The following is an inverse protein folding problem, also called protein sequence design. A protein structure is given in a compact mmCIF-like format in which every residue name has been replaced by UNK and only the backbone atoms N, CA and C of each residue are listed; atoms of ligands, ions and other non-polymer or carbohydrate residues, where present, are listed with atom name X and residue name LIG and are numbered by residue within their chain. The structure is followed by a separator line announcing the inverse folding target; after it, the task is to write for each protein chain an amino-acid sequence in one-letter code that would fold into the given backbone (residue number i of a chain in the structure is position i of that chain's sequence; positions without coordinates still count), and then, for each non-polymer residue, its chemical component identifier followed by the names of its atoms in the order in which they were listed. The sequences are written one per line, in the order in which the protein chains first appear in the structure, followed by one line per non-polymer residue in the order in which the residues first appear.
data_IF_370519853199
#
_entry.id   IF_370519853199
#
_cell.length_a   1.000
_cell.length_b   1.000
_cell.length_c   1.000
_cell.angle_alpha   90.00
_cell.angle_beta   90.00
_cell.angle_gamma   90.00
#
_symmetry.space_group_name_H-M   'P 1'
#
loop_
_entity.id
_entity.type
_entity.pdbx_description
1 polymer ?
#
# COMPACT_ATOMS: atom_id res chain seq x y z
N UNK A 1 -9.81 14.19 4.64
CA UNK A 1 -8.71 13.13 4.39
C UNK A 1 -9.12 12.09 4.45
N UNK A 2 -9.07 11.49 2.84
CA UNK A 2 -8.97 9.99 2.24
C UNK A 2 -8.38 9.18 2.75
N UNK A 3 -7.95 8.18 3.59
CA UNK A 3 -7.20 7.30 4.12
C UNK A 3 -7.63 7.44 5.96
N UNK A 4 -5.96 6.13 6.17
CA UNK A 4 -5.98 6.15 7.78
C UNK A 4 -6.10 7.25 8.46
N UNK A 5 -6.75 7.30 9.24
CA UNK A 5 -6.42 8.26 10.50
C UNK A 5 -5.64 8.15 11.73
N UNK A 6 -4.93 7.09 11.86
CA UNK A 6 -4.13 7.04 12.80
C UNK A 6 -2.56 6.08 12.47
N UNK A 7 -1.70 6.26 13.04
CA UNK A 7 0.26 6.39 12.84
C UNK A 7 0.29 4.87 12.32
N UNK A 8 -0.42 3.68 13.31
CA UNK A 8 -0.97 2.52 13.02
C UNK A 8 -1.42 2.08 12.07
N UNK A 9 -2.53 2.64 11.87
CA UNK A 9 -3.20 2.57 9.91
C UNK A 9 -2.68 2.70 9.45
N UNK A 10 -2.00 4.02 8.82
CA UNK A 10 -1.53 4.28 7.81
C UNK A 10 -0.26 3.14 7.75
N UNK A 11 0.42 2.57 8.89
CA UNK A 11 1.80 1.94 9.09
C UNK A 11 1.39 0.71 8.53
N UNK A 12 0.12 -0.11 8.80
CA UNK A 12 -0.34 -1.03 8.24
C UNK A 12 -0.93 -1.07 6.96
N UNK A 13 -1.04 -0.12 6.50
CA UNK A 13 -1.16 0.03 4.21
C UNK A 13 0.12 -0.03 4.14
N UNK A 14 1.02 0.33 4.53
CA UNK A 14 2.86 0.26 4.19
C UNK A 14 3.01 -0.50 4.24
N UNK A 15 2.70 -1.88 5.40
CA UNK A 15 3.35 -3.03 5.86
C UNK A 15 2.63 -3.85 4.64
N UNK A 16 1.25 -3.83 4.01
CA UNK A 16 0.99 -4.68 3.08
C UNK A 16 1.13 -4.57 1.76
N UNK A 17 1.42 -3.14 1.49
CA UNK A 17 2.45 -2.70 -0.01
C UNK A 17 3.50 -3.26 0.07
N UNK A 18 4.55 -3.12 1.29
CA UNK A 18 5.71 -3.69 1.31
C UNK A 18 5.71 -5.22 1.20
N UNK A 19 4.48 -6.17 2.01
CA UNK A 19 4.21 -7.35 1.70
C UNK A 19 4.13 -7.76 0.19
N UNK A 20 3.14 -6.98 -0.48
CA UNK A 20 2.52 -7.08 -1.89
C UNK A 20 3.91 -6.98 -2.81
N UNK A 21 4.59 -6.16 -2.94
CA UNK A 21 5.79 -5.76 -3.74
C UNK A 21 7.24 -6.85 -3.48
N UNK A 22 7.11 -7.72 -2.07
CA UNK A 22 7.85 -8.63 -1.85
C UNK A 22 7.55 -10.25 -2.41
N UNK A 23 5.89 -10.11 -2.64
CA UNK A 23 5.11 -11.84 -3.15
C UNK A 23 5.62 -12.36 -3.92
N UNK A 24 6.59 -11.68 -5.29
CA UNK A 24 7.16 -12.21 -6.05
C UNK A 24 8.38 -12.79 -5.73
N UNK A 25 9.34 -11.79 -4.88
CA UNK A 25 10.38 -12.15 -4.26
C UNK A 25 11.61 -11.58 -4.69
N UNK A 26 11.15 -10.17 -5.68
CA UNK A 26 11.88 -9.53 -6.24
C UNK A 26 11.75 -8.27 -6.20
N UNK A 27 11.83 -7.66 -4.86
CA UNK A 27 11.13 -6.60 -4.29
C UNK A 27 12.28 -5.07 -5.16
N UNK A 28 11.70 -4.14 -5.99
CA UNK A 28 12.44 -3.88 -6.40
C UNK A 28 12.58 -2.57 -5.92
N UNK A 29 13.72 -1.31 -5.89
CA UNK A 29 13.66 0.11 -5.53
C UNK A 29 12.44 0.79 -6.00
N UNK A 30 11.97 0.57 -7.40
CA UNK A 30 10.64 1.72 -8.06
C UNK A 30 9.55 1.12 -6.94
N UNK A 31 9.51 0.15 -6.57
CA UNK A 31 8.19 0.07 -6.00
C UNK A 31 8.14 0.17 -5.00
N UNK A 32 9.27 0.41 -4.11
CA UNK A 32 9.64 0.90 -2.95
C UNK A 32 9.19 2.76 -2.70
N UNK A 33 9.83 3.00 -4.28
CA UNK A 33 9.71 4.86 -4.22
C UNK A 33 8.17 4.89 -4.93
N UNK A 34 7.51 4.31 -5.05
CA UNK A 34 6.16 4.15 -5.22
C UNK A 34 4.81 4.60 -4.00
N UNK A 35 5.73 3.77 -3.31
CA UNK A 35 4.90 3.75 -1.83
C UNK A 35 5.05 5.41 -1.16
N UNK A 36 6.49 5.71 -1.09
CA UNK A 36 7.21 6.86 -0.68
C UNK A 36 6.25 8.01 -1.33
N UNK A 37 6.06 8.03 -2.44
CA UNK A 37 6.06 9.01 -3.52
C UNK A 37 4.28 9.23 -3.33
N UNK A 38 3.27 7.93 -3.30
CA UNK A 38 1.64 8.08 -2.78
C UNK A 38 1.77 8.57 -1.44
N UNK A 39 2.51 8.34 -0.43
CA UNK A 39 2.35 8.61 1.11
C UNK A 39 2.59 10.18 0.80
N UNK A 40 3.93 10.82 0.42
CA UNK A 40 4.24 12.41 -0.15
C UNK A 40 2.90 12.83 -0.79
N UNK A 41 2.67 12.54 -1.56
CA UNK A 41 1.32 13.70 -2.21
C UNK A 41 0.14 13.17 -1.31
N UNK A 42 -0.17 12.15 -0.72
CA UNK A 42 -1.85 12.05 -0.09
C UNK A 42 -1.66 12.85 1.42
N UNK A 43 -0.59 12.52 2.07
CA UNK A 43 -0.13 13.28 3.68
C UNK A 43 0.11 14.42 3.74
N UNK A 44 1.09 14.83 2.47
CA UNK A 44 1.52 16.47 3.03
C UNK A 44 2.85 16.07 3.83
N UNK A 45 3.50 14.71 3.58
CA UNK A 45 5.32 14.65 3.82
C UNK A 45 6.08 15.91 3.68
N UNK A 46 6.01 16.39 2.58
CA UNK A 46 7.36 17.24 2.18
C UNK A 46 7.92 17.74 3.47
N UNK A 47 9.18 17.84 3.40
CA UNK A 47 10.55 17.99 4.48
C UNK A 47 9.89 17.33 5.65
N UNK A 48 8.93 16.16 5.99
CA UNK A 48 9.31 15.14 7.06
C UNK A 48 9.87 13.33 6.70
N UNK A 49 10.77 13.19 6.25
CA UNK A 49 11.40 12.15 5.46
C UNK A 49 11.86 11.38 7.12
N UNK A 50 12.25 12.24 7.89
CA UNK A 50 12.27 11.43 9.35
C UNK A 50 10.67 10.74 9.49
N UNK A 51 9.90 11.49 9.85
CA UNK A 51 8.49 10.71 9.98
C UNK A 51 8.19 9.86 9.30
N UNK A 52 8.19 9.47 7.82
CA UNK A 52 8.59 9.00 6.85
C UNK A 52 9.36 7.22 7.13
N UNK A 53 10.64 7.80 7.98
CA UNK A 53 11.11 6.85 8.05
C UNK A 53 10.98 5.88 9.36
N UNK A 54 10.11 6.68 10.24
CA UNK A 54 9.36 6.06 11.35
C UNK A 54 7.92 5.10 11.14
N UNK A 55 7.04 6.08 10.06
CA UNK A 55 6.02 4.20 9.29
C UNK A 55 6.55 3.46 8.81
N UNK A 56 7.56 3.96 8.33
CA UNK A 56 8.47 2.33 7.19
C UNK A 56 9.06 1.83 7.98
N UNK A 57 9.94 2.23 9.47
CA UNK A 57 10.84 1.62 10.34
C UNK A 57 8.80 0.70 10.85
N UNK A 58 8.29 1.40 11.41
CA UNK A 58 7.04 0.22 11.99
C UNK A 58 5.97 -0.56 10.96
N UNK A 59 6.10 -0.08 9.80
CA UNK A 59 5.53 -1.20 9.08
C UNK A 59 6.56 -2.18 8.40
N UNK A 60 7.51 -2.25 8.39
CA UNK A 60 8.79 -3.08 8.59
C UNK A 60 8.50 -4.41 9.41
N UNK A 61 8.04 -3.92 11.10
CA UNK A 61 8.05 -4.77 12.33
C UNK A 61 6.76 -5.42 12.90
N UNK A 62 5.91 -4.54 12.07
CA UNK A 62 4.52 -4.94 11.91
C UNK A 62 4.36 -6.49 11.37
N UNK A 63 3.46 -7.52 12.16
CA UNK A 63 3.09 -8.47 11.69
C UNK A 63 1.94 -8.24 10.11
N UNK A 64 2.08 -9.03 9.02
CA UNK A 64 1.16 -9.01 8.42
C UNK A 64 -0.21 -9.43 8.41
N UNK A 65 -0.17 -10.42 9.02
CA UNK A 65 -1.65 -10.62 9.17
C UNK A 65 -2.39 -9.53 10.33
N UNK A 66 -1.54 -8.94 11.56
CA UNK A 66 -1.82 -7.52 12.02
C UNK A 66 -2.72 -6.56 11.01
N UNK A 67 -1.69 -6.19 10.58
CA UNK A 67 -1.94 -4.97 9.14
C UNK A 67 -2.87 -5.39 8.34
N UNK A 68 -3.30 -6.83 7.94
CA UNK A 68 -4.48 -7.39 7.07
C UNK A 68 -5.63 -6.77 7.94
N UNK A 69 -5.57 -7.17 9.34
CA UNK A 69 -6.91 -7.86 10.57
C UNK A 69 -7.18 -5.99 10.94
N UNK A 70 -5.97 -5.15 10.85
CA UNK A 70 -6.20 -3.40 10.85
C UNK A 70 -6.99 -2.94 9.50
N UNK A 71 -6.88 -3.33 8.51
CA UNK A 71 -7.17 -2.91 6.90
C UNK A 71 -8.56 -3.46 6.74
N UNK A 72 -8.96 -4.22 7.06
CA UNK A 72 -10.31 -5.32 7.15
C UNK A 72 -11.55 -4.56 8.02
N UNK A 73 -11.05 -3.77 8.75
CA UNK A 73 -11.87 -2.74 9.64
C UNK A 73 -11.75 -1.23 9.27
N UNK A 74 -10.92 -0.85 8.08
CA UNK A 74 -11.17 0.07 7.63
C UNK A 74 -12.54 0.80 6.83
N UNK A 75 -13.22 1.93 6.98
CA UNK A 75 -14.42 2.51 6.35
C UNK A 75 -13.98 2.33 5.27
N UNK A 76 -15.15 2.87 3.72
CA UNK A 76 -14.99 2.09 2.92
C UNK A 76 -13.99 3.31 1.93
N UNK A 77 -13.70 5.02 2.27
CA UNK A 77 -12.81 5.49 2.20
C UNK A 77 -11.28 5.28 2.50
N UNK A 78 -11.07 4.83 3.43
CA UNK A 78 -9.62 3.94 4.01
C UNK A 78 -9.60 2.50 3.42
N UNK A 79 -10.21 2.13 2.65
CA UNK A 79 -10.22 0.84 2.19
C UNK A 79 -9.51 1.25 0.15
N UNK A 80 -10.38 2.04 0.06
CA UNK A 80 -10.23 2.39 -0.88
C UNK A 80 -8.91 3.36 -1.35
N UNK A 81 -8.33 4.08 -0.29
CA UNK A 81 -7.28 4.46 -0.08
C UNK A 81 -6.03 3.16 -0.45
N UNK A 82 -6.31 2.52 0.47
CA UNK A 82 -5.45 1.32 0.54
C UNK A 82 -4.85 0.61 -0.88
N UNK A 83 -6.49 0.05 -1.17
CA UNK A 83 -6.45 -0.29 -2.54
C UNK A 83 -5.57 0.42 -3.80
N UNK A 84 -6.18 2.12 -3.68
CA UNK A 84 -5.40 2.60 -4.83
C UNK A 84 -3.58 2.00 -4.41
N UNK A 85 -3.31 2.78 -2.80
CA UNK A 85 -1.63 2.18 -2.85
C UNK A 85 -1.12 1.08 -3.13
N UNK A 86 -1.77 -0.18 -2.92
CA UNK A 86 -1.39 -1.49 -3.43
C UNK A 86 -1.72 -1.20 -4.80
N UNK A 87 -2.31 -0.99 -6.05
CA UNK A 87 -1.90 -1.09 -6.95
C UNK A 87 -1.21 0.24 -7.60
N UNK A 88 -0.84 0.83 -6.90
CA UNK A 88 0.23 2.35 -7.12
C UNK A 88 1.62 1.27 -7.32
N UNK A 89 2.06 0.74 -6.45
CA UNK A 89 3.08 -0.17 -5.71
C UNK A 89 3.19 -1.24 -6.66
N UNK A 90 2.55 -1.77 -7.09
CA UNK A 90 2.10 -3.35 -7.76
C UNK A 90 2.99 -2.91 -9.35
N UNK A 91 2.35 -1.48 -9.86
CA UNK A 91 2.00 -1.11 -11.20
C UNK A 91 2.79 0.10 -11.19
N UNK A 92 3.97 -0.07 -10.35
CA UNK A 92 4.83 0.97 -10.54
C UNK A 92 5.95 1.39 -11.82
N UNK A 93 6.41 0.12 -12.35
CA UNK A 93 6.78 0.35 -13.73
C UNK A 93 6.12 0.39 -14.91
N UNK A 94 4.89 1.05 -14.84
CA UNK A 94 3.69 1.27 -15.70
C UNK A 94 2.70 0.18 -16.60
N UNK A 95 3.51 -0.87 -15.95
CA UNK A 95 2.54 -1.80 -16.26
C UNK A 95 2.28 -2.93 -14.94
N UNK A 96 1.21 -3.91 -15.09
CA UNK A 96 1.05 -4.87 -14.67
C UNK A 96 0.66 -5.92 -15.02
N UNK A 97 2.01 -7.00 -14.95
CA UNK A 97 1.85 -8.31 -15.46
C UNK A 97 0.88 -9.19 -14.66
N UNK A 98 0.36 -10.32 -15.45
CA UNK A 98 -0.33 -11.40 -14.89
C UNK A 98 -0.18 -11.85 -13.66
N UNK A 99 1.69 -12.21 -13.32
CA UNK A 99 1.90 -12.54 -12.08
C UNK A 99 1.53 -11.74 -10.41
N UNK A 100 2.11 -10.03 -11.27
CA UNK A 100 1.54 -8.69 -10.30
C UNK A 100 -0.06 -9.00 -9.78
N UNK A 101 -0.71 -8.84 -11.63
CA UNK A 101 -2.25 -8.86 -11.03
C UNK A 101 -2.92 -10.14 -10.25
N UNK A 102 -2.27 -11.48 -10.42
CA UNK A 102 -2.39 -12.13 -9.15
C UNK A 102 -2.52 -11.99 -7.98
N UNK A 103 -0.95 -11.49 -7.97
CA UNK A 103 -1.18 -10.94 -6.38
C UNK A 103 -1.53 -10.17 -5.99
N UNK A 104 -1.87 -9.01 -6.54
CA UNK A 104 -2.86 -7.87 -6.22
C UNK A 104 -4.18 -8.49 -5.80
N UNK A 105 -4.89 -9.11 -6.69
CA UNK A 105 -6.24 -9.60 -6.54
C UNK A 105 -6.33 -10.26 -5.08
N UNK A 106 -5.43 -11.00 -4.96
CA UNK A 106 -5.23 -11.95 -3.48
C UNK A 106 -5.18 -11.23 -2.85
N UNK A 107 -4.29 -10.29 -2.62
CA UNK A 107 -4.51 -9.13 -1.55
C UNK A 107 -5.19 -8.56 -1.44
N UNK A 108 -5.90 -7.82 -2.15
CA UNK A 108 -7.57 -7.18 -2.63
C UNK A 108 -8.52 -7.98 -1.84
N UNK A 109 -8.85 -9.51 -2.40
CA UNK A 109 -8.94 -10.13 -1.73
C UNK A 109 -8.83 -10.57 0.26
N UNK A 110 -8.10 -10.76 0.30
CA UNK A 110 -7.17 -10.86 1.66
C UNK A 110 -7.60 -10.15 2.70
N UNK A 111 -7.47 -8.71 2.22
CA UNK A 111 -7.58 -7.74 3.02
C UNK A 111 -8.99 -7.17 2.70
N UNK A 112 -10.03 -7.65 2.18
CA UNK A 112 -11.04 -7.27 1.90
C UNK A 112 -11.83 -5.81 1.08
N UNK A 113 -10.99 -5.54 0.48
CA UNK A 113 -10.60 -4.29 -0.33
C UNK A 113 -11.23 -4.01 -1.68
N UNK A 114 -11.72 -2.78 -1.93
CA UNK A 114 -12.47 -2.52 -3.43
C UNK A 114 -11.31 -2.96 -4.88
N UNK A 115 -11.88 -3.23 -5.85
CA UNK A 115 -11.08 -3.48 -6.71
C UNK A 115 -10.82 -1.83 -7.22
N UNK A 116 -9.28 -1.55 -7.46
CA UNK A 116 -9.38 -0.66 -8.51
C UNK A 116 -9.71 -0.48 -9.67
N UNK A 117 -10.31 1.29 -9.90
CA UNK A 117 -11.46 1.15 -10.77
C UNK A 117 -10.72 2.24 -12.28
N UNK A 118 -9.07 2.56 -11.43
CA UNK A 118 -8.53 3.62 -12.75
C UNK A 118 -7.71 2.88 -13.48
N UNK A 119 -7.84 1.69 -13.67
CA UNK A 119 -6.90 0.48 -14.80
C UNK A 119 -7.10 1.13 -15.58
N UNK A 120 -7.95 1.51 -16.85
CA UNK A 120 -8.62 1.84 -17.60
C UNK A 120 -7.38 3.02 -18.24
N UNK A 121 -6.73 3.91 -17.69
CA UNK A 121 -6.04 5.22 -17.13
C UNK A 121 -4.55 4.72 -17.37
N UNK A 122 -4.54 3.71 -17.25
CA UNK A 122 -2.52 3.20 -17.59
C UNK A 122 -2.45 3.08 -18.85
#
# INVERSE_FOLDING_TARGET
MRGPSTFEDLAAVIAVCLGTARADGNFEKIEFKAILDGLRAQYNFEGRDDLLADYVKFANEMDLQEAIQRIKRFDSDEKQFTSDMLFMTIASDGKLDPEEEEIYKGMIEVCDLPLFTGADQL
#
